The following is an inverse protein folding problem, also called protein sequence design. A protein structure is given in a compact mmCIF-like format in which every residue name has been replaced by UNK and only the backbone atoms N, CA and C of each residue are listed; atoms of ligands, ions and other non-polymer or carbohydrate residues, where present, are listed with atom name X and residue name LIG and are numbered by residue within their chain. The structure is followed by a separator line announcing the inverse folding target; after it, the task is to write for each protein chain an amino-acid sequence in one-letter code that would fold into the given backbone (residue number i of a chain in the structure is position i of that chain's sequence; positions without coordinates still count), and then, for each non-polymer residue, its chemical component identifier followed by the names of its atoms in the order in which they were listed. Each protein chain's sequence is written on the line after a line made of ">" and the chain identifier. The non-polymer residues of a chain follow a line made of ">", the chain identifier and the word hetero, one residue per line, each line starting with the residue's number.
data_IF_005317372502
#
_entry.id   IF_005317372502
#
_cell.length_a   1.000
_cell.length_b   1.000
_cell.length_c   1.000
_cell.angle_alpha   90.00
_cell.angle_beta   90.00
_cell.angle_gamma   90.00
#
_symmetry.space_group_name_H-M   'P 1'
#
loop_
_entity.id
_entity.type
_entity.pdbx_description
1 polymer ?
#
# COMPACT_ATOMS: atom_id res chain seq x y z
N UNK A 1 -5.80 -10.62 -11.33
CA UNK A 1 -3.91 -11.20 -10.48
C UNK A 1 -4.02 -9.93 -9.19
N UNK A 2 -4.71 -9.33 -8.49
CA UNK A 2 -4.35 -9.34 -7.41
C UNK A 2 -4.99 -9.56 -5.94
N UNK A 3 -6.22 -10.55 -6.46
CA UNK A 3 -6.75 -11.30 -5.11
C UNK A 3 -7.47 -12.86 -6.61
N UNK A 4 -7.53 -13.62 -6.38
CA UNK A 4 -7.77 -15.06 -6.54
C UNK A 4 -9.47 -15.07 -6.37
N UNK A 5 -10.09 -14.31 -5.68
CA UNK A 5 -11.84 -14.18 -5.69
C UNK A 5 -12.32 -13.58 -6.42
N UNK A 6 -11.70 -12.69 -7.00
CA UNK A 6 -12.72 -12.09 -8.28
C UNK A 6 -12.91 -12.50 -9.53
N UNK A 7 -14.06 -11.92 -10.19
CA UNK A 7 -14.14 -12.50 -11.54
C UNK A 7 -12.74 -12.18 -12.69
N UNK A 8 -12.11 -11.09 -12.19
CA UNK A 8 -11.23 -11.14 -12.73
C UNK A 8 -9.94 -11.87 -12.70
N UNK A 9 -10.04 -13.00 -11.91
CA UNK A 9 -8.33 -13.84 -11.45
C UNK A 9 -8.50 -14.43 -13.21
N UNK A 10 -7.57 -14.61 -13.58
CA UNK A 10 -7.18 -15.51 -15.07
C UNK A 10 -6.00 -16.33 -14.61
N UNK A 11 -6.12 -16.53 -13.52
CA UNK A 11 -5.49 -18.19 -13.04
C UNK A 11 -3.80 -17.19 -13.47
N UNK A 12 -3.29 -15.70 -13.64
CA UNK A 12 -2.29 -15.72 -14.19
C UNK A 12 -1.52 -15.17 -13.12
N UNK A 13 -0.16 -15.26 -12.65
CA UNK A 13 0.87 -14.34 -11.49
C UNK A 13 2.49 -15.21 -12.10
N UNK A 14 3.10 -14.26 -11.37
CA UNK A 14 4.98 -14.38 -11.81
C UNK A 14 5.08 -15.41 -10.30
N UNK A 15 4.43 -15.17 -9.36
CA UNK A 15 4.58 -16.79 -8.50
C UNK A 15 3.86 -17.92 -8.52
N UNK A 16 4.27 -18.87 -8.54
CA UNK A 16 3.82 -20.56 -8.58
C UNK A 16 4.15 -21.16 -7.86
N UNK A 17 3.64 -22.00 -7.03
CA UNK A 17 4.09 -22.79 -5.58
C UNK A 17 3.94 -24.43 -6.01
N UNK A 18 4.18 -25.30 -6.57
CA UNK A 18 4.25 -26.51 -6.91
C UNK A 18 2.65 -26.59 -8.02
N UNK A 19 2.72 -25.65 -9.04
CA UNK A 19 1.97 -25.66 -10.29
C UNK A 19 0.68 -24.91 -10.11
N UNK A 20 0.33 -24.50 -8.37
CA UNK A 20 -0.19 -23.54 -8.22
C UNK A 20 0.13 -21.72 -8.48
N UNK A 21 -0.62 -21.04 -9.42
CA UNK A 21 -0.66 -19.89 -9.38
C UNK A 21 -0.79 -19.13 -8.51
N UNK A 22 -0.34 -18.05 -7.35
CA UNK A 22 -0.43 -17.32 -6.38
C UNK A 22 -1.13 -15.62 -6.94
N UNK A 23 -1.98 -15.08 -6.10
CA UNK A 23 -2.57 -13.86 -6.35
C UNK A 23 -1.64 -13.18 -5.84
N UNK A 24 -1.49 -11.80 -5.95
CA UNK A 24 -0.27 -10.86 -5.32
C UNK A 24 -1.14 -10.12 -3.42
N UNK A 25 -2.05 -10.79 -3.31
CA UNK A 25 -2.78 -10.59 -2.09
C UNK A 25 -1.59 -10.90 -1.07
N UNK A 26 -1.77 -12.54 -1.54
CA UNK A 26 -0.56 -13.47 -0.61
C UNK A 26 0.72 -13.19 -0.71
N UNK A 27 1.01 -12.17 -1.43
CA UNK A 27 3.13 -12.50 -1.76
C UNK A 27 3.85 -12.11 -0.15
N UNK A 28 2.79 -11.62 0.67
CA UNK A 28 3.26 -10.99 1.77
C UNK A 28 3.57 -12.18 2.63
N UNK A 29 2.48 -12.97 2.73
CA UNK A 29 2.09 -14.07 3.62
C UNK A 29 2.92 -14.90 3.30
N UNK A 30 2.55 -15.62 2.30
CA UNK A 30 4.22 -16.58 2.04
C UNK A 30 5.76 -15.87 1.80
N UNK A 31 6.26 -14.48 1.39
CA UNK A 31 7.58 -14.26 1.51
C UNK A 31 8.02 -14.13 3.20
N UNK A 32 7.14 -13.85 3.99
CA UNK A 32 6.95 -13.65 5.53
C UNK A 32 7.08 -14.71 6.48
N UNK A 33 6.42 -15.74 5.81
CA UNK A 33 6.01 -17.10 6.43
C UNK A 33 7.04 -17.83 7.45
N UNK A 34 6.59 -17.94 8.23
CA UNK A 34 8.06 -18.43 9.74
C UNK A 34 8.17 -20.23 9.70
N UNK A 35 7.36 -21.25 8.78
CA UNK A 35 7.00 -21.99 8.50
C UNK A 35 8.67 -22.84 7.97
N UNK A 36 9.19 -22.01 7.38
CA UNK A 36 10.22 -23.10 6.53
C UNK A 36 11.60 -22.19 6.03
N UNK A 37 12.32 -21.73 7.24
CA UNK A 37 13.65 -20.66 7.16
C UNK A 37 13.05 -19.33 6.45
N UNK A 38 14.32 -18.57 6.45
CA UNK A 38 14.19 -17.62 5.80
C UNK A 38 13.99 -17.44 4.32
N UNK A 39 13.56 -18.13 3.78
CA UNK A 39 13.91 -19.22 2.18
C UNK A 39 13.92 -18.12 1.45
N UNK A 40 13.05 -16.80 1.40
CA UNK A 40 13.09 -15.59 0.63
C UNK A 40 13.05 -13.92 1.47
N UNK A 41 13.68 -13.98 2.32
CA UNK A 41 13.55 -12.75 2.93
C UNK A 41 13.95 -11.61 2.15
N UNK A 42 14.97 -11.78 1.35
CA UNK A 42 15.81 -10.74 0.63
C UNK A 42 15.09 -10.61 -0.44
N UNK A 43 14.24 -11.16 -1.05
CA UNK A 43 13.55 -11.53 -2.11
C UNK A 43 12.28 -10.70 -1.79
N UNK A 44 12.22 -10.73 -0.70
CA UNK A 44 10.85 -10.05 -0.23
C UNK A 44 11.05 -8.44 0.26
N UNK A 45 12.20 -8.13 0.25
CA UNK A 45 12.85 -6.70 0.67
C UNK A 45 13.11 -6.29 -0.46
N UNK A 46 13.22 -7.08 -1.94
CA UNK A 46 13.52 -6.33 -3.09
C UNK A 46 11.96 -5.73 -3.44
N UNK A 47 10.84 -7.20 -3.19
CA UNK A 47 9.70 -6.89 -3.89
C UNK A 47 8.47 -5.78 -3.51
N UNK A 48 8.87 -5.61 -1.60
CA UNK A 48 8.12 -5.02 -1.33
C UNK A 48 7.29 -3.98 -1.63
N UNK A 49 8.57 -2.84 -2.22
CA UNK A 49 8.07 -1.96 -2.99
C UNK A 49 7.29 -1.65 -4.06
N UNK A 50 7.12 -2.50 -5.05
CA UNK A 50 6.05 -2.94 -5.91
C UNK A 50 5.26 -3.65 -5.20
N UNK A 51 5.02 -4.35 -4.43
CA UNK A 51 4.02 -4.41 -3.77
C UNK A 51 3.10 -3.93 -3.33
N UNK A 52 4.02 -3.05 -2.89
CA UNK A 52 3.19 -1.84 -1.59
C UNK A 52 2.56 -0.90 -2.41
N UNK A 53 3.07 -0.36 -4.11
CA UNK A 53 2.84 0.56 -4.71
C UNK A 53 1.37 0.04 -5.84
N UNK A 54 1.37 -1.67 -6.13
CA UNK A 54 0.20 -2.28 -6.60
C UNK A 54 -0.78 -1.82 -5.43
N UNK A 55 -0.89 -2.94 -4.04
CA UNK A 55 -1.62 -2.44 -3.65
C UNK A 55 -2.65 -1.36 -3.18
N UNK A 56 -1.91 -0.15 -3.11
CA UNK A 56 -2.41 1.00 -3.45
C UNK A 56 -3.40 1.42 -4.35
N UNK A 57 -2.73 1.19 -5.46
CA UNK A 57 -3.72 1.44 -6.66
C UNK A 57 -4.65 0.61 -7.03
N UNK A 58 -4.67 -0.94 -6.57
CA UNK A 58 -5.56 -1.32 -6.49
C UNK A 58 -6.81 -1.15 -5.42
N UNK A 59 -6.18 -1.01 -4.47
CA UNK A 59 -7.07 -0.12 -2.93
C UNK A 59 -7.98 0.87 -3.79
N UNK A 60 -7.54 1.71 -4.13
CA UNK A 60 -8.40 2.81 -4.96
C UNK A 60 -8.83 2.42 -6.48
N UNK A 61 -8.04 1.96 -6.88
CA UNK A 61 -9.38 1.46 -8.23
C UNK A 61 -10.52 0.47 -7.80
N UNK A 62 -11.01 0.09 -6.79
CA UNK A 62 -11.84 -1.26 -6.13
C UNK A 62 -12.91 -0.10 -5.02
N UNK A 63 -12.33 1.43 -4.82
CA UNK A 63 -13.09 2.00 -3.87
C UNK A 63 -14.82 2.70 -4.46
N UNK A 64 -14.68 2.12 -6.05
CA UNK A 64 -15.63 2.89 -6.58
C UNK A 64 -15.49 1.95 -7.84
N UNK A 65 -16.48 2.59 -8.94
CA UNK A 65 -16.40 2.16 -10.05
C UNK A 65 -15.09 2.77 -10.87
N UNK A 66 -14.78 1.72 -12.50
CA UNK A 66 -13.25 1.94 -12.83
C UNK A 66 -13.55 3.51 -13.68
N UNK A 67 -14.46 3.83 -13.84
CA UNK A 67 -14.73 5.40 -14.58
C UNK A 67 -14.16 6.39 -13.65
N UNK A 68 -14.77 6.29 -12.25
CA UNK A 68 -14.42 7.25 -11.09
C UNK A 68 -13.04 7.21 -10.40
N UNK A 69 -12.44 6.09 -11.04
CA UNK A 69 -10.90 6.01 -11.20
C UNK A 69 -9.95 6.74 -12.24
N UNK A 70 -10.75 6.52 -13.67
CA UNK A 70 -9.86 6.87 -14.04
C UNK A 70 -10.26 8.51 -14.28
N UNK A 71 -11.32 9.26 -14.48
CA UNK A 71 -11.80 10.04 -14.18
C UNK A 71 -10.79 11.01 -13.04
N UNK A 72 -10.43 10.20 -12.25
CA UNK A 72 -9.61 11.27 -11.16
C UNK A 72 -8.13 11.09 -11.64
N UNK A 73 -7.72 10.58 -13.11
CA UNK A 73 -6.33 9.83 -12.87
C UNK A 73 -6.16 9.79 -14.94
N UNK A 74 -6.89 10.86 -14.94
CA UNK A 74 -6.55 11.36 -16.62
C UNK A 74 -6.53 12.64 -16.79
N UNK A 75 -6.01 13.14 -17.59
CA UNK A 75 -5.15 14.55 -18.37
C UNK A 75 -5.84 14.49 -19.81
N UNK A 76 -6.60 15.79 -19.80
CA UNK A 76 -6.81 15.97 -21.50
C UNK A 76 -7.26 14.45 -22.12
N UNK A 77 -8.21 13.98 -21.46
CA UNK A 77 -8.78 12.58 -22.16
C UNK A 77 -7.50 11.96 -22.05
N UNK A 78 -6.44 11.93 -21.57
CA UNK A 78 -5.76 10.85 -21.64
C UNK A 78 -5.09 10.08 -20.11
N UNK A 79 -5.29 8.50 -20.05
CA UNK A 79 -5.29 8.28 -18.59
C UNK A 79 -3.48 8.09 -18.27
N UNK A 80 -3.28 8.94 -16.81
CA UNK A 80 -2.10 9.07 -16.32
C UNK A 80 -1.22 7.82 -16.87
N UNK A 81 0.36 7.81 -16.60
CA UNK A 81 1.16 6.85 -16.26
C UNK A 81 0.99 6.26 -15.19
N UNK A 82 1.65 5.25 -15.15
CA UNK A 82 1.74 4.60 -13.08
C UNK A 82 2.39 5.40 -12.38
N UNK A 83 3.22 6.03 -12.64
CA UNK A 83 4.31 6.70 -12.31
C UNK A 83 3.53 8.39 -11.53
N UNK A 84 2.62 8.49 -12.20
CA UNK A 84 2.25 9.34 -11.88
C UNK A 84 0.72 9.42 -10.97
N UNK A 85 0.10 8.37 -11.66
CA UNK A 85 -0.88 7.58 -10.67
C UNK A 85 -0.32 7.68 -9.06
N UNK A 86 0.91 6.94 -8.77
CA UNK A 86 1.75 6.51 -7.66
C UNK A 86 1.87 8.24 -7.08
N UNK A 87 2.49 9.21 -7.53
CA UNK A 87 2.59 10.18 -7.50
C UNK A 87 1.92 11.01 -6.59
N UNK A 88 0.31 11.00 -6.82
CA UNK A 88 -0.66 11.74 -6.71
C UNK A 88 -1.36 10.68 -5.35
N UNK A 89 -1.23 9.54 -5.65
CA UNK A 89 -1.88 8.95 -4.49
C UNK A 89 -0.90 9.03 -3.51
N UNK A 90 0.72 9.43 -3.43
CA UNK A 90 1.46 9.49 -2.53
C UNK A 90 1.00 11.00 -1.87
N UNK A 91 0.91 12.17 -2.26
CA UNK A 91 0.55 13.45 -2.33
C UNK A 91 -0.76 13.63 -1.48
N UNK A 92 -2.01 12.91 -1.74
CA UNK A 92 -3.41 12.79 -1.57
C UNK A 92 -3.15 11.86 -0.21
N UNK A 93 -2.22 10.97 0.20
CA UNK A 93 -1.73 10.16 1.50
C UNK A 93 -0.94 11.27 2.41
N UNK A 94 -0.42 11.97 1.96
CA UNK A 94 0.43 12.62 3.06
C UNK A 94 -0.19 13.93 3.30
N UNK A 95 -1.15 14.17 2.59
CA UNK A 95 -2.31 15.81 2.80
C UNK A 95 -3.45 15.21 4.03
N UNK A 96 -3.78 13.66 3.76
CA UNK A 96 -4.77 13.41 4.86
C UNK A 96 -4.29 12.67 6.09
N UNK A 97 -2.92 12.56 5.61
CA UNK A 97 -2.18 12.36 7.25
C UNK A 97 -1.88 13.97 7.77
N UNK A 98 -1.76 15.06 6.99
CA UNK A 98 -1.30 16.15 7.74
C UNK A 98 -2.46 16.45 8.66
N UNK A 99 -3.47 16.59 7.73
CA UNK A 99 -5.07 16.98 8.35
C UNK A 99 -5.59 16.30 9.42
N UNK A 100 -4.94 14.93 9.24
CA UNK A 100 -5.43 14.24 10.61
C UNK A 100 -4.38 14.42 11.93
N UNK A 101 -3.07 14.97 11.26
CA UNK A 101 -2.40 14.91 12.43
C UNK A 101 -2.67 16.49 12.92
N UNK A 102 -3.08 17.45 11.89
CA UNK A 102 -3.54 19.07 12.80
C UNK A 102 -4.61 18.64 13.19
N UNK A 103 -6.29 18.25 12.90
CA UNK A 103 -7.00 17.44 13.93
C UNK A 103 -6.39 16.63 15.18
N UNK A 104 -5.70 16.21 15.91
CA UNK A 104 -5.54 15.31 16.81
C UNK A 104 -4.45 16.27 17.85
N UNK A 105 -3.60 17.22 16.93
CA UNK A 105 -2.97 18.38 17.51
C UNK A 105 -3.80 19.30 18.07
N UNK A 106 -5.11 19.74 17.55
CA UNK A 106 -5.76 20.80 18.20
C UNK A 106 -6.68 20.02 19.23
N UNK A 107 -7.14 18.52 18.85
CA UNK A 107 -7.52 17.94 20.10
C UNK A 107 -7.00 17.52 21.40
N UNK A 108 -5.70 17.07 21.38
CA UNK A 108 -4.96 16.47 22.64
C UNK A 108 -3.94 17.96 23.09
N UNK A 109 -3.78 18.70 22.19
CA UNK A 109 -3.31 20.62 22.40
C UNK A 109 -1.74 20.18 23.28
N UNK A 110 -1.33 20.26 23.97
CA UNK A 110 -0.20 20.21 25.21
C UNK A 110 0.40 18.65 25.47
N UNK A 111 -0.69 17.73 25.63
CA UNK A 111 -0.72 16.36 25.64
C UNK A 111 -0.25 15.31 25.08
N UNK A 112 -0.39 16.52 23.53
CA UNK A 112 -0.35 15.52 22.31
C UNK A 112 0.85 14.67 22.00
N UNK A 113 2.12 15.51 22.67
CA UNK A 113 3.35 14.64 22.35
C UNK A 113 3.96 13.37 23.94
N UNK A 114 3.23 13.74 24.35
CA UNK A 114 2.74 12.42 25.91
C UNK A 114 2.09 11.25 24.85
N UNK A 115 1.10 11.61 24.56
CA UNK A 115 0.46 10.49 23.87
C UNK A 115 0.71 9.87 22.85
N UNK A 116 1.42 10.72 21.60
CA UNK A 116 1.49 10.12 20.05
C UNK A 116 3.11 10.43 20.05
N UNK A 117 3.74 9.46 20.89
CA UNK A 117 5.05 9.34 20.51
C UNK A 117 5.27 7.77 20.54
N UNK A 118 6.83 7.62 19.80
CA UNK A 118 7.22 5.75 20.19
C UNK A 118 8.88 5.96 19.64
N UNK A 119 9.36 4.92 20.53
CA UNK A 119 10.67 4.46 20.79
C UNK A 119 11.48 4.03 19.51
N UNK A 120 12.39 4.80 18.72
CA UNK A 120 13.07 3.82 17.51
C UNK A 120 14.52 3.71 17.59
N UNK A 121 15.59 2.82 17.79
CA UNK A 121 16.41 3.06 18.08
C UNK A 121 17.11 3.78 18.84
N UNK A 122 16.34 3.61 20.35
CA UNK A 122 16.97 4.23 20.91
C UNK A 122 16.02 5.83 21.40
N UNK A 123 15.94 6.32 20.29
CA UNK A 123 15.05 7.55 20.49
C UNK A 123 14.05 7.86 20.70
N UNK A 124 13.27 9.16 21.38
CA UNK A 124 12.13 9.16 21.35
C UNK A 124 11.30 10.00 19.71
N UNK A 125 10.21 9.51 19.53
CA UNK A 125 9.64 10.16 18.35
C UNK A 125 8.40 10.71 18.40
N UNK A 126 7.79 11.89 18.38
CA UNK A 126 6.67 12.43 18.47
C UNK A 126 5.97 12.32 16.77
N UNK A 127 4.83 11.09 16.82
CA UNK A 127 4.40 11.32 15.55
C UNK A 127 3.65 12.62 14.39
N UNK A 128 4.06 12.76 13.47
CA UNK A 128 3.66 13.70 12.56
C UNK A 128 3.49 13.40 11.29
#
# INVERSE_FOLDING_TARGET
>A
MWDDRSEHWINDSKLCIKGVTVAIAYWKDIYTSKADINWKLRQWQGIKGNWFNWKVIVRQYRKGMPEQFWASFSENSHHLGYKAILKQLSLKRKEKNHLLVEKIKAEFGDCFSEVFWYKKDGEIHIKS
#
